data_IF_864174295432
#
_entry.id   IF_864174295432
#
_cell.length_a   1.000
_cell.length_b   1.000
_cell.length_c   1.000
_cell.angle_alpha   90.00
_cell.angle_beta   90.00
_cell.angle_gamma   90.00
#
_symmetry.space_group_name_H-M   'P 1'
#
loop_
_entity.id
_entity.type
_entity.pdbx_description
1 polymer ?
#
# COMPACT_ATOMS: atom_id res chain seq x y z
N UNK A 1 14.64 -27.60 33.02
CA UNK A 1 16.14 -27.09 32.25
C UNK A 1 16.35 -27.70 31.03
N UNK A 2 15.35 -27.89 30.03
CA UNK A 2 15.30 -28.61 28.41
C UNK A 2 14.72 -27.11 27.94
N UNK A 3 14.35 -26.12 28.50
CA UNK A 3 14.04 -25.16 28.05
C UNK A 3 14.87 -23.85 27.13
N UNK A 4 16.05 -23.86 27.72
CA UNK A 4 16.80 -22.98 27.36
C UNK A 4 17.82 -23.33 26.53
N UNK A 5 17.86 -24.99 26.14
CA UNK A 5 19.03 -25.51 25.62
C UNK A 5 18.03 -25.58 23.95
N UNK A 6 16.74 -25.61 23.67
CA UNK A 6 16.34 -25.42 22.62
C UNK A 6 16.50 -23.87 21.32
N UNK A 7 16.36 -22.66 22.88
CA UNK A 7 16.97 -21.70 22.18
C UNK A 7 18.01 -21.14 21.57
N UNK A 8 19.27 -22.15 22.24
CA UNK A 8 20.64 -22.13 21.82
C UNK A 8 20.89 -22.04 20.60
N UNK A 9 20.42 -23.42 20.01
CA UNK A 9 20.14 -24.18 18.71
C UNK A 9 20.34 -22.89 17.47
N UNK A 10 19.15 -22.40 17.63
CA UNK A 10 18.99 -21.45 16.60
C UNK A 10 20.07 -20.08 16.29
N UNK A 11 20.73 -19.62 17.77
CA UNK A 11 21.42 -18.49 17.56
C UNK A 11 22.87 -18.85 17.12
N UNK A 12 23.61 -20.27 17.53
CA UNK A 12 24.74 -20.42 16.88
C UNK A 12 24.39 -20.69 15.34
N UNK A 13 23.50 -20.94 15.06
CA UNK A 13 23.24 -21.28 13.71
C UNK A 13 23.26 -20.01 12.65
N UNK A 14 22.71 -19.14 13.74
CA UNK A 14 22.59 -17.29 12.59
C UNK A 14 24.14 -16.93 12.70
N UNK A 15 25.37 -17.70 13.07
CA UNK A 15 26.50 -16.65 13.04
C UNK A 15 27.44 -17.76 11.54
N UNK A 16 26.80 -19.42 11.12
CA UNK A 16 27.19 -19.38 10.02
C UNK A 16 26.47 -19.01 8.84
N UNK A 17 26.90 -18.23 7.47
CA UNK A 17 26.37 -18.44 6.58
C UNK A 17 26.32 -19.56 5.50
N UNK A 18 27.60 -20.00 5.74
CA UNK A 18 27.94 -21.58 4.95
C UNK A 18 26.82 -22.87 5.26
N UNK A 19 26.23 -22.68 6.10
CA UNK A 19 25.90 -24.05 7.12
C UNK A 19 24.29 -24.02 6.68
N UNK A 20 23.68 -22.60 6.33
CA UNK A 20 22.21 -22.14 5.88
C UNK A 20 22.18 -22.88 4.63
N UNK A 21 22.99 -22.98 3.60
CA UNK A 21 23.44 -23.60 2.33
C UNK A 21 23.37 -25.44 1.98
N UNK A 22 24.12 -25.84 3.13
CA UNK A 22 24.56 -27.25 2.75
C UNK A 22 23.25 -27.99 4.34
N UNK A 23 22.75 -27.20 4.95
CA UNK A 23 21.56 -28.28 5.76
C UNK A 23 20.72 -27.32 6.48
N UNK A 24 19.69 -26.69 5.50
CA UNK A 24 18.31 -25.89 6.08
C UNK A 24 17.97 -26.11 7.59
N UNK A 25 17.81 -25.59 8.54
CA UNK A 25 17.30 -26.12 9.99
C UNK A 25 16.03 -26.49 9.96
N UNK A 26 15.28 -25.91 8.18
CA UNK A 26 13.76 -26.00 8.43
C UNK A 26 13.88 -26.21 7.08
N UNK A 27 13.17 -27.67 6.70
CA UNK A 27 12.66 -28.18 6.13
C UNK A 27 10.77 -27.84 5.71
N UNK A 28 10.84 -27.60 4.02
CA UNK A 28 9.33 -27.36 4.14
C UNK A 28 8.25 -28.31 4.21
N UNK A 29 8.44 -29.77 4.69
CA UNK A 29 7.65 -30.63 5.00
C UNK A 29 7.82 -30.50 6.90
N UNK A 30 8.87 -30.21 7.31
CA UNK A 30 8.56 -29.85 8.39
C UNK A 30 7.64 -28.59 9.18
N UNK A 31 8.25 -27.80 8.08
CA UNK A 31 7.33 -26.25 8.41
C UNK A 31 5.54 -26.78 8.39
N UNK A 32 5.59 -27.50 7.24
CA UNK A 32 4.25 -27.83 6.58
C UNK A 32 3.52 -28.84 7.91
N UNK A 33 4.54 -29.84 8.56
CA UNK A 33 4.03 -30.51 10.06
C UNK A 33 3.82 -29.77 10.90
N UNK A 34 4.56 -28.90 11.27
CA UNK A 34 4.58 -27.68 12.30
C UNK A 34 3.23 -26.95 12.36
N UNK A 35 3.18 -25.94 10.94
CA UNK A 35 1.65 -25.49 10.51
C UNK A 35 0.48 -26.34 10.85
N UNK A 36 0.93 -27.77 10.06
CA UNK A 36 -0.48 -28.52 10.58
C UNK A 36 -1.06 -28.65 11.79
N UNK A 37 0.29 -28.86 13.14
CA UNK A 37 0.60 -28.98 14.17
C UNK A 37 -0.37 -27.83 15.20
N UNK A 38 -0.17 -26.66 14.67
CA UNK A 38 -0.55 -25.28 15.22
C UNK A 38 -1.79 -25.11 14.99
N UNK A 39 -2.68 -25.44 13.65
CA UNK A 39 -4.00 -25.72 13.74
C UNK A 39 -4.72 -26.67 14.20
N UNK A 40 -4.30 -27.96 14.12
CA UNK A 40 -4.38 -29.02 14.95
C UNK A 40 -4.93 -28.92 16.84
N UNK A 41 -4.28 -28.04 17.28
CA UNK A 41 -4.30 -27.48 18.32
C UNK A 41 -5.41 -25.96 18.72
N UNK A 42 -6.37 -26.19 18.94
CA UNK A 42 -7.11 -25.13 19.41
C UNK A 42 -6.82 -24.54 20.05
N UNK A 43 -7.06 -22.78 19.19
CA UNK A 43 -6.19 -21.32 20.21
C UNK A 43 -7.58 -20.76 20.58
N UNK A 44 -8.67 -21.69 20.60
CA UNK A 44 -9.62 -21.24 22.05
C UNK A 44 -8.16 -20.33 23.62
N UNK A 45 -8.52 -19.21 23.78
CA UNK A 45 -6.71 -19.32 24.57
C UNK A 45 -7.01 -19.85 25.78
N UNK A 46 -6.02 -20.70 26.21
CA UNK A 46 -5.45 -21.27 26.78
C UNK A 46 -6.04 -20.12 28.53
N UNK A 47 -6.41 -19.09 28.26
CA UNK A 47 -6.58 -18.19 29.15
C UNK A 47 -8.07 -17.70 29.46
N UNK A 48 -8.97 -18.42 28.94
CA UNK A 48 -10.19 -18.46 29.06
C UNK A 48 -10.86 -19.34 29.67
N UNK A 49 -9.89 -20.80 29.64
CA UNK A 49 -10.22 -22.02 30.54
C UNK A 49 -9.33 -22.23 31.58
N UNK A 50 -9.64 -21.88 32.80
CA UNK A 50 -8.82 -22.51 34.15
C UNK A 50 -8.53 -23.92 33.57
N UNK A 51 -7.05 -24.19 33.96
CA UNK A 51 -6.59 -25.50 33.83
C UNK A 51 -7.25 -26.53 34.75
N UNK A 52 -7.87 -26.46 35.24
CA UNK A 52 -8.49 -27.19 36.90
C UNK A 52 -9.61 -27.99 36.34
N UNK A 53 -10.12 -27.70 35.08
CA UNK A 53 -11.35 -28.87 34.96
C UNK A 53 -11.03 -30.06 34.36
N UNK A 54 -10.64 -30.70 35.29
CA UNK A 54 -10.76 -32.22 34.60
C UNK A 54 -11.87 -32.82 34.25
N UNK A 55 -11.51 -32.85 33.05
CA UNK A 55 -12.44 -34.06 32.73
C UNK A 55 -13.76 -33.64 31.50
N UNK A 56 -13.25 -33.20 30.17
CA UNK A 56 -14.60 -33.20 29.48
C UNK A 56 -13.94 -34.65 28.42
N UNK A 57 -14.07 -35.96 28.29
CA UNK A 57 -13.36 -36.49 27.47
C UNK A 57 -13.97 -36.70 26.41
N UNK A 58 -14.38 -35.47 25.67
CA UNK A 58 -14.62 -35.32 24.38
C UNK A 58 -14.57 -33.87 23.68
N UNK A 59 -13.42 -33.97 22.92
CA UNK A 59 -13.12 -32.21 22.20
C UNK A 59 -13.42 -31.48 22.61
N UNK A 60 -12.22 -30.35 23.59
CA UNK A 60 -12.44 -29.15 23.04
C UNK A 60 -13.06 -28.49 22.24
N UNK A 61 -12.87 -29.15 20.65
CA UNK A 61 -13.14 -28.73 19.61
C UNK A 61 -14.89 -28.91 19.76
N UNK A 62 -15.60 -29.50 20.34
CA UNK A 62 -16.75 -29.98 20.15
C UNK A 62 -17.38 -28.71 21.28
N UNK A 63 -17.32 -28.62 22.38
CA UNK A 63 -17.32 -28.11 23.52
C UNK A 63 -17.89 -26.33 23.24
N UNK A 64 -16.49 -25.74 22.42
CA UNK A 64 -16.70 -24.40 22.00
C UNK A 64 -17.60 -24.17 21.16
N UNK A 65 -17.74 -24.71 20.15
CA UNK A 65 -18.68 -24.69 18.64
C UNK A 65 -20.28 -24.98 18.95
N UNK A 66 -20.19 -25.88 20.11
CA UNK A 66 -21.64 -26.12 20.53
C UNK A 66 -21.95 -24.87 21.38
N UNK A 67 -21.41 -24.30 22.30
CA UNK A 67 -21.78 -23.26 23.22
C UNK A 67 -21.80 -21.86 22.04
N UNK A 68 -21.45 -21.89 21.28
CA UNK A 68 -21.57 -20.79 20.46
C UNK A 68 -22.74 -21.36 19.54
N UNK A 69 -22.95 -22.41 19.24
CA UNK A 69 -24.20 -22.41 18.30
C UNK A 69 -25.49 -22.51 19.55
N UNK A 70 -25.26 -22.64 20.75
CA UNK A 70 -26.48 -22.64 21.75
C UNK A 70 -26.48 -21.18 21.93
N UNK A 71 -25.50 -20.52 21.87
CA UNK A 71 -25.84 -18.64 21.94
C UNK A 71 -26.23 -18.09 20.56
N UNK A 72 -25.98 -18.72 19.47
CA UNK A 72 -27.26 -18.20 18.10
C UNK A 72 -28.71 -18.62 18.73
N UNK A 73 -29.28 -19.50 19.55
CA UNK A 73 -30.10 -19.69 19.97
C UNK A 73 -31.08 -18.45 20.62
N UNK A 74 -30.50 -18.02 21.48
CA UNK A 74 -30.95 -16.60 22.23
C UNK A 74 -31.40 -15.63 21.15
N UNK A 75 -32.83 -15.08 21.96
CA UNK A 75 -33.38 -13.76 21.05
C UNK A 75 -32.24 -12.19 20.73
N UNK A 76 -31.71 -11.88 21.37
CA UNK A 76 -30.65 -11.17 21.26
C UNK A 76 -29.98 -11.09 19.87
N UNK A 77 -30.07 -10.01 19.42
CA UNK A 77 -29.44 -10.14 18.03
C UNK A 77 -28.13 -9.18 18.04
N UNK A 78 -27.53 -8.90 19.21
CA UNK A 78 -26.06 -8.81 19.11
C UNK A 78 -25.12 -9.67 19.56
N UNK A 79 -25.98 -10.79 20.71
CA UNK A 79 -24.78 -11.81 20.79
C UNK A 79 -25.23 -12.95 19.94
N UNK A 80 -25.97 -13.01 19.16
CA UNK A 80 -26.17 -13.39 17.60
C UNK A 80 -24.84 -13.30 16.53
N UNK A 81 -24.96 -12.41 16.39
CA UNK A 81 -23.99 -11.60 15.52
C UNK A 81 -22.28 -11.71 15.70
N UNK A 82 -22.32 -11.64 17.52
CA UNK A 82 -21.20 -12.06 17.97
C UNK A 82 -20.19 -13.28 17.98
N UNK A 83 -21.49 -14.36 18.54
CA UNK A 83 -21.55 -15.77 18.92
C UNK A 83 -21.13 -16.13 16.73
N UNK A 84 -21.95 -15.74 15.64
CA UNK A 84 -22.02 -16.26 14.29
C UNK A 84 -20.26 -15.46 14.05
N UNK A 85 -20.23 -14.07 14.32
CA UNK A 85 -18.67 -13.71 13.69
C UNK A 85 -17.54 -14.60 14.40
N UNK A 86 -17.85 -15.10 15.50
CA UNK A 86 -16.90 -15.97 16.71
C UNK A 86 -16.42 -17.63 15.52
N UNK A 87 -17.69 -17.97 15.46
CA UNK A 87 -17.92 -19.40 14.88
C UNK A 87 -17.39 -19.13 12.98
N UNK A 88 -17.32 -18.07 12.61
CA UNK A 88 -16.68 -17.98 11.03
C UNK A 88 -15.14 -17.82 10.87
N UNK A 89 -15.06 -17.18 12.18
CA UNK A 89 -13.41 -16.77 12.85
C UNK A 89 -12.68 -18.26 13.00
N UNK A 90 -13.26 -18.99 13.77
CA UNK A 90 -13.24 -20.30 13.50
C UNK A 90 -12.63 -21.23 12.27
N UNK A 91 -14.49 -21.31 11.54
CA UNK A 91 -13.64 -22.16 10.34
C UNK A 91 -12.67 -21.61 9.45
N UNK A 92 -12.36 -20.36 9.65
CA UNK A 92 -12.04 -19.37 8.88
C UNK A 92 -10.47 -19.34 9.17
N UNK A 93 -10.23 -19.90 10.46
CA UNK A 93 -8.83 -19.65 11.18
C UNK A 93 -7.16 -20.04 10.40
N UNK A 94 -7.59 -21.01 9.36
CA UNK A 94 -6.33 -21.11 8.20
C UNK A 94 -6.39 -19.87 7.37
N UNK A 95 -7.34 -19.53 6.71
CA UNK A 95 -7.08 -18.68 5.59
C UNK A 95 -7.05 -17.36 6.17
N UNK A 96 -7.59 -17.49 7.46
CA UNK A 96 -7.29 -15.95 8.10
C UNK A 96 -5.28 -15.71 8.62
N UNK A 97 -4.96 -16.83 9.26
CA UNK A 97 -3.58 -16.91 9.61
C UNK A 97 -2.79 -16.92 8.57
N UNK A 98 -2.88 -17.18 7.21
CA UNK A 98 -1.86 -17.28 5.96
C UNK A 98 -2.41 -16.12 5.67
N UNK A 99 -3.29 -15.30 5.41
CA UNK A 99 -3.60 -13.76 5.14
C UNK A 99 -3.14 -13.01 6.11
N UNK A 100 -2.86 -13.31 7.57
CA UNK A 100 -2.11 -12.27 8.45
C UNK A 100 -0.85 -12.52 8.40
N UNK A 101 -0.31 -13.97 7.98
CA UNK A 101 1.38 -14.48 7.68
C UNK A 101 1.50 -13.72 6.94
N UNK A 102 0.71 -13.56 5.57
CA UNK A 102 0.92 -12.26 4.69
C UNK A 102 1.20 -11.33 4.26
N UNK A 103 1.13 -10.43 5.30
CA UNK A 103 0.98 -9.36 5.68
C UNK A 103 1.76 -8.61 6.53
N UNK A 104 2.71 -9.99 7.60
CA UNK A 104 3.79 -9.56 7.98
C UNK A 104 4.96 -8.91 7.34
N UNK A 105 5.65 -8.47 7.93
CA UNK A 105 7.38 -8.06 7.53
C UNK A 105 8.44 -8.25 8.35
N UNK A 106 9.55 -8.39 7.80
CA UNK A 106 10.54 -9.10 8.50
C UNK A 106 11.65 -7.73 8.21
N UNK A 107 11.66 -6.73 8.98
CA UNK A 107 12.47 -5.98 9.41
C UNK A 107 13.58 -6.27 10.06
N UNK A 108 15.18 -6.27 9.11
CA UNK A 108 16.09 -6.81 9.26
C UNK A 108 16.93 -5.82 10.20
N UNK A 109 16.94 -4.52 9.99
CA UNK A 109 17.42 -3.17 10.90
C UNK A 109 16.34 -2.00 11.51
N UNK A 110 17.06 -2.24 12.56
CA UNK A 110 16.46 -1.56 13.75
C UNK A 110 16.14 0.13 12.94
N UNK A 111 16.97 0.81 12.12
CA UNK A 111 16.51 2.41 11.69
C UNK A 111 15.36 1.97 10.45
N UNK A 112 15.37 0.87 9.79
CA UNK A 112 13.92 0.98 8.80
C UNK A 112 12.74 0.46 9.74
N UNK A 113 13.09 -0.44 10.85
CA UNK A 113 12.02 -0.22 11.96
C UNK A 113 11.22 0.78 12.57
N UNK A 114 12.06 2.37 12.88
CA UNK A 114 11.87 2.64 13.21
C UNK A 114 10.92 3.69 12.28
N UNK A 115 11.32 3.84 10.99
CA UNK A 115 10.90 4.41 9.95
C UNK A 115 9.50 4.02 9.47
N UNK A 116 9.49 2.50 9.46
CA UNK A 116 8.15 1.46 9.53
C UNK A 116 7.11 2.06 10.33
N UNK A 117 6.99 1.92 10.88
CA UNK A 117 6.18 2.37 12.70
C UNK A 117 5.97 3.75 12.17
N UNK A 118 6.51 4.65 12.23
CA UNK A 118 6.65 6.16 11.97
C UNK A 118 5.73 6.06 10.60
N UNK A 119 5.56 5.65 9.35
CA UNK A 119 5.17 5.79 8.21
C UNK A 119 3.93 5.03 8.50
N UNK A 120 3.50 4.39 9.22
CA UNK A 120 2.12 3.34 9.72
C UNK A 120 1.07 4.32 10.68
N UNK A 121 2.10 5.43 11.16
CA UNK A 121 1.53 6.03 12.12
C UNK A 121 0.44 6.68 10.98
N UNK A 122 1.98 7.63 10.19
CA UNK A 122 1.61 8.87 9.48
C UNK A 122 0.39 8.69 8.54
N UNK A 123 0.07 7.08 7.85
CA UNK A 123 -0.52 6.61 6.90
C UNK A 123 -1.89 6.36 8.13
N UNK A 124 -2.32 6.12 8.81
CA UNK A 124 -3.40 6.27 9.72
C UNK A 124 -3.85 7.62 10.33
N UNK A 125 -3.26 8.36 10.28
CA UNK A 125 -2.95 9.85 10.84
C UNK A 125 -3.47 10.61 9.69
N UNK A 126 -3.34 10.15 8.34
CA UNK A 126 -3.86 10.75 6.66
C UNK A 126 -5.27 10.14 6.76
N UNK A 127 -5.55 8.94 7.13
CA UNK A 127 -7.00 8.21 6.91
C UNK A 127 -7.88 9.07 7.94
N UNK A 128 -7.24 9.39 8.97
CA UNK A 128 -8.38 9.78 9.77
C UNK A 128 -8.50 11.41 9.44
N UNK A 129 -7.96 11.98 8.71
CA UNK A 129 -8.23 13.14 8.03
C UNK A 129 -8.59 13.44 6.80
N UNK A 130 -8.57 12.77 6.02
CA UNK A 130 -9.50 12.50 4.44
C UNK A 130 -10.78 13.02 4.84
N UNK A 131 -11.74 12.56 5.17
CA UNK A 131 -13.12 12.74 5.75
C UNK A 131 -13.51 14.33 5.74
N UNK A 132 -12.37 14.92 6.67
CA UNK A 132 -12.33 16.25 6.93
C UNK A 132 -12.01 16.90 5.43
N UNK A 133 -12.01 16.42 4.68
CA UNK A 133 -11.17 17.09 3.20
C UNK A 133 -12.25 17.13 2.53
N UNK A 134 -13.20 16.61 2.50
CA UNK A 134 -14.68 16.52 1.97
C UNK A 134 -15.93 17.25 2.49
N UNK A 135 -15.42 17.51 3.97
CA UNK A 135 -16.70 18.26 4.80
C UNK A 135 -16.55 19.22 4.07
N UNK A 136 -17.71 19.98 4.03
CA UNK A 136 -18.30 21.82 3.05
C UNK A 136 -18.21 22.63 4.00
N UNK A 137 -18.95 21.66 5.50
CA UNK A 137 -19.24 22.71 6.54
C UNK A 137 -18.38 23.30 7.33
N UNK A 138 -17.30 22.33 7.64
CA UNK A 138 -15.85 22.64 8.74
C UNK A 138 -15.07 23.62 8.06
N UNK A 139 -14.86 25.18 7.55
CA UNK A 139 -13.58 25.97 6.66
C UNK A 139 -12.37 25.38 7.33
N UNK A 140 -12.37 25.50 8.66
CA UNK A 140 -11.37 25.62 9.35
C UNK A 140 -10.80 24.76 9.29
N UNK A 141 -11.46 23.61 9.75
CA UNK A 141 -10.57 21.39 9.72
C UNK A 141 -10.85 21.13 8.74
N UNK A 142 -11.19 21.94 7.40
CA UNK A 142 -10.54 21.49 6.50
C UNK A 142 -9.17 21.71 5.76
N UNK A 143 -8.94 22.93 6.68
CA UNK A 143 -7.56 23.93 6.06
C UNK A 143 -6.79 23.30 7.18
N UNK A 144 -7.09 22.58 8.29
CA UNK A 144 -6.14 22.23 9.16
C UNK A 144 -5.70 20.99 8.61
N UNK A 145 -6.62 19.90 8.29
CA UNK A 145 -6.71 18.92 7.29
C UNK A 145 -5.67 18.82 6.12
N UNK A 146 -5.53 19.77 4.99
CA UNK A 146 -4.76 20.21 3.86
C UNK A 146 -3.30 20.87 4.63
N UNK A 147 -3.59 21.21 5.75
CA UNK A 147 -2.21 21.53 5.88
C UNK A 147 -0.89 19.78 6.65
N UNK A 148 -1.66 19.33 7.10
CA UNK A 148 -1.47 18.15 7.87
C UNK A 148 -1.37 17.46 6.83
N UNK A 149 -2.41 17.08 5.55
CA UNK A 149 -1.88 16.09 4.58
C UNK A 149 -0.40 16.46 4.06
N UNK A 150 -1.02 17.57 3.73
CA UNK A 150 0.36 18.19 2.89
C UNK A 150 1.60 18.18 3.36
N UNK A 151 1.57 18.22 4.79
CA UNK A 151 2.99 17.80 5.66
C UNK A 151 3.29 16.27 5.24
N UNK A 152 2.64 15.41 5.59
CA UNK A 152 2.71 14.20 5.67
C UNK A 152 3.55 13.46 4.32
N UNK A 153 2.61 14.59 2.82
CA UNK A 153 2.82 13.89 1.91
C UNK A 153 4.22 14.51 1.51
N UNK A 154 4.64 15.44 2.28
CA UNK A 154 6.05 15.87 1.50
C UNK A 154 7.29 15.23 2.55
N UNK A 155 7.28 14.85 3.59
CA UNK A 155 7.70 14.31 3.80
C UNK A 155 7.90 12.74 3.80
N UNK A 156 6.92 11.99 2.93
CA UNK A 156 6.75 10.60 2.48
C UNK A 156 7.58 10.98 1.39
N UNK A 157 7.60 11.84 0.60
CA UNK A 157 8.16 12.08 -0.51
C UNK A 157 9.76 11.99 -0.46
N UNK A 158 10.30 12.73 1.02
CA UNK A 158 11.91 12.77 0.99
C UNK A 158 12.22 11.89 1.67
N UNK A 159 11.47 10.55 2.02
CA UNK A 159 11.88 9.78 2.58
C UNK A 159 12.24 8.55 1.13
N UNK A 160 11.24 8.41 0.05
CA UNK A 160 10.87 7.62 -0.85
C UNK A 160 12.32 8.84 -1.80
N UNK A 161 12.55 9.81 -1.73
CA UNK A 161 14.01 10.67 -2.54
C UNK A 161 15.03 9.88 -2.04
N UNK A 162 15.17 9.48 -0.56
CA UNK A 162 16.49 8.80 0.05
C UNK A 162 16.92 10.20 0.81
N UNK A 163 16.23 11.07 0.97
CA UNK A 163 16.94 12.94 1.63
C UNK A 163 16.85 12.42 3.70
N UNK A 164 16.79 11.22 3.95
CA UNK A 164 16.80 10.83 5.13
C UNK A 164 18.74 10.48 5.01
N UNK A 165 18.64 10.82 6.63
CA UNK A 165 19.96 10.39 7.23
C UNK A 165 20.82 9.81 6.48
N UNK A 166 21.86 10.12 5.49
CA UNK A 166 22.86 9.69 4.71
C UNK A 166 24.09 9.09 5.59
N UNK A 167 24.48 9.44 6.30
CA UNK A 167 25.80 9.18 7.09
C UNK A 167 25.48 8.14 8.17
N UNK A 168 24.24 7.43 8.12
CA UNK A 168 24.20 6.08 9.03
C UNK A 168 23.83 4.77 8.05
N UNK A 169 24.24 4.84 6.92
CA UNK A 169 23.53 3.66 5.77
C UNK A 169 22.51 3.71 5.38
N UNK A 170 22.10 5.01 4.89
CA UNK A 170 20.67 5.51 4.13
C UNK A 170 19.48 4.50 3.84
N UNK A 171 18.69 4.62 3.96
CA UNK A 171 17.14 3.43 3.55
C UNK A 171 17.40 3.34 2.15
N UNK A 172 17.49 2.23 1.40
CA UNK A 172 17.48 1.96 0.01
C UNK A 172 15.99 2.44 -0.64
N UNK A 173 16.10 3.10 -2.05
CA UNK A 173 14.80 3.82 -2.01
C UNK A 173 14.07 2.11 -2.61
N UNK A 174 14.08 1.30 -2.94
CA UNK A 174 13.40 0.05 -3.44
C UNK A 174 13.31 -0.34 -1.99
N UNK A 175 13.59 -0.72 -0.80
CA UNK A 175 13.38 -0.85 0.58
C UNK A 175 11.84 0.47 0.85
N UNK A 176 12.24 1.81 0.53
CA UNK A 176 11.00 2.28 1.16
C UNK A 176 9.52 2.01 0.03
N UNK A 177 9.97 2.07 -0.96
CA UNK A 177 8.82 1.48 -2.06
C UNK A 177 7.91 0.47 -1.81
N UNK A 178 8.82 -0.63 -1.13
CA UNK A 178 8.21 -1.67 -0.77
C UNK A 178 7.07 -1.58 0.00
N UNK A 179 8.32 -1.11 1.55
CA UNK A 179 7.22 -0.41 2.49
C UNK A 179 6.08 0.21 2.31
N UNK A 180 6.23 1.23 1.60
CA UNK A 180 4.92 2.44 0.71
C UNK A 180 3.52 1.56 0.42
N UNK A 181 3.87 0.73 -0.48
CA UNK A 181 3.18 -0.33 -1.15
C UNK A 181 2.36 -1.58 0.02
N UNK A 182 3.15 -1.89 0.98
CA UNK A 182 2.91 -2.71 1.87
C UNK A 182 2.24 -1.99 2.71
N UNK A 183 2.45 -0.84 3.03
CA UNK A 183 1.57 0.02 4.43
C UNK A 183 0.12 0.66 3.44
N UNK A 184 0.35 0.09 2.23
CA UNK A 184 -1.30 0.47 1.29
C UNK A 184 -1.15 2.55 1.36
N UNK A 185 0.05 3.22 1.10
CA UNK A 185 0.17 4.36 1.06
C UNK A 185 -0.66 4.79 -0.32
N UNK A 186 -0.43 4.31 -1.29
CA UNK A 186 -1.05 4.53 -2.55
C UNK A 186 -2.79 4.57 -2.21
N UNK A 187 -3.53 3.67 -1.65
CA UNK A 187 -4.67 3.32 -1.21
C UNK A 187 -5.02 4.75 -0.75
N UNK A 188 -4.42 5.56 0.12
CA UNK A 188 -4.63 6.58 0.84
C UNK A 188 -4.51 8.17 -0.03
N UNK A 189 -3.07 7.81 -0.80
CA UNK A 189 -2.97 9.07 -1.69
C UNK A 189 -4.60 9.14 -2.94
N UNK A 190 -4.60 7.75 -3.34
CA UNK A 190 -5.74 7.92 -4.69
C UNK A 190 -7.07 8.08 -3.84
N UNK A 191 -7.26 7.94 -2.20
CA UNK A 191 -8.96 8.30 -1.37
C UNK A 191 -8.52 9.64 -1.77
N UNK A 192 -7.50 10.57 -1.56
CA UNK A 192 -7.25 12.28 -1.78
C UNK A 192 -7.72 12.52 -3.22
N UNK A 193 -6.75 11.75 -3.98
CA UNK A 193 -7.31 12.15 -5.78
C UNK A 193 -8.80 12.08 -6.08
N UNK A 194 -9.30 11.16 -5.28
CA UNK A 194 -10.69 10.55 -5.51
C UNK A 194 -11.55 11.98 -5.60
N UNK A 195 -11.21 12.78 -4.39
CA UNK A 195 -11.97 14.17 -3.92
C UNK A 195 -12.59 14.90 -5.48
N UNK A 196 -13.85 15.53 -5.21
CA UNK A 196 -13.53 16.37 -6.53
C UNK A 196 -13.24 17.53 -6.19
N UNK A 197 -12.58 17.95 -7.61
CA UNK A 197 -11.80 18.94 -7.83
C UNK A 197 -12.60 19.89 -9.31
N UNK A 198 -13.10 20.93 -8.55
CA UNK A 198 -13.64 21.99 -9.19
C UNK A 198 -12.81 22.50 -10.29
N UNK A 199 -13.19 22.77 -11.19
CA UNK A 199 -12.49 23.49 -12.55
C UNK A 199 -13.44 24.57 -13.32
N UNK A 200 -12.25 25.45 -13.36
CA UNK A 200 -13.34 26.80 -14.11
C UNK A 200 -12.29 26.70 -15.56
N UNK A 201 -13.13 26.45 -16.42
CA UNK A 201 -12.51 26.70 -17.71
C UNK A 201 -11.96 27.61 -18.40
N UNK A 202 -10.87 27.38 -18.98
CA UNK A 202 -10.22 29.28 -19.74
C UNK A 202 -10.84 28.98 -20.85
N UNK A 203 -11.37 30.15 -21.22
CA UNK A 203 -11.62 30.80 -22.45
C UNK A 203 -10.58 31.53 -23.25
N UNK A 204 -9.38 31.45 -22.99
CA UNK A 204 -8.64 31.47 -23.72
C UNK A 204 -7.56 30.42 -24.74
N UNK A 205 -7.30 30.29 -25.61
CA UNK A 205 -6.56 29.80 -26.27
C UNK A 205 -5.18 29.30 -25.64
N UNK A 206 -4.72 28.36 -25.37
CA UNK A 206 -3.70 28.24 -24.75
C UNK A 206 -3.39 27.87 -23.57
N UNK A 207 -4.39 28.15 -22.74
CA UNK A 207 -4.55 28.39 -21.51
C UNK A 207 -5.22 27.40 -20.89
N UNK A 208 -4.69 26.09 -19.80
CA UNK A 208 -5.00 25.62 -19.08
C UNK A 208 -6.15 25.93 -17.92
N UNK A 209 -7.19 24.79 -17.74
CA UNK A 209 -8.34 25.03 -16.74
C UNK A 209 -7.73 25.68 -15.23
N UNK A 210 -8.20 26.38 -14.83
CA UNK A 210 -7.71 26.70 -13.05
C UNK A 210 -8.49 25.68 -12.24
N UNK A 211 -7.77 25.56 -11.22
CA UNK A 211 -9.13 24.92 -10.13
C UNK A 211 -9.41 26.06 -9.24
N UNK A 212 -10.94 25.55 -8.66
CA UNK A 212 -11.49 26.68 -7.84
C UNK A 212 -11.16 26.79 -6.61
N UNK A 213 -10.78 25.63 -6.01
CA UNK A 213 -10.00 24.68 -4.57
C UNK A 213 -8.32 25.07 -4.61
N UNK A 214 -7.54 26.63 -4.87
CA UNK A 214 -6.35 26.42 -5.16
C UNK A 214 -5.83 25.55 -4.15
N UNK A 215 -5.50 25.46 -2.34
CA UNK A 215 -5.30 24.80 -1.55
C UNK A 215 -5.45 23.40 -1.93
N UNK A 216 -6.68 22.73 -2.46
CA UNK A 216 -6.75 21.73 -2.79
C UNK A 216 -6.00 21.17 -4.31
N UNK A 217 -6.17 21.85 -4.73
CA UNK A 217 -5.07 21.52 -5.82
C UNK A 217 -3.13 21.35 -5.71
N UNK A 218 -3.17 22.29 -4.93
CA UNK A 218 -1.56 21.64 -4.01
C UNK A 218 -1.25 20.92 -3.74
N UNK A 219 -2.49 20.72 -2.97
CA UNK A 219 -2.17 19.20 -2.53
C UNK A 219 -2.59 18.24 -3.59
N UNK A 220 -2.87 18.28 -4.39
CA UNK A 220 -3.15 16.95 -5.40
C UNK A 220 -1.91 17.32 -6.24
N UNK A 221 -0.96 18.56 -6.22
CA UNK A 221 0.26 18.63 -7.15
C UNK A 221 1.37 17.50 -6.08
N UNK A 222 1.26 17.45 -4.95
CA UNK A 222 1.76 16.68 -4.08
C UNK A 222 2.08 15.34 -3.79
N UNK A 223 0.44 14.95 -4.17
CA UNK A 223 0.24 13.36 -4.66
C UNK A 223 0.82 13.02 -5.90
N UNK A 224 0.10 13.76 -6.93
CA UNK A 224 0.86 13.40 -8.22
C UNK A 224 2.44 13.12 -8.27
N UNK A 225 3.26 13.91 -7.11
CA UNK A 225 4.64 14.12 -7.41
C UNK A 225 5.43 13.09 -6.16
N UNK A 226 4.74 12.76 -5.28
CA UNK A 226 4.86 11.47 -4.75
C UNK A 226 4.84 10.12 -5.22
N UNK A 227 3.63 10.09 -6.05
CA UNK A 227 3.16 8.85 -7.16
C UNK A 227 4.21 8.28 -8.08
N UNK A 228 4.66 9.76 -8.53
CA UNK A 228 5.99 9.66 -10.06
C UNK A 228 6.98 8.60 -9.05
N UNK A 229 7.53 9.32 -7.26
CA UNK A 229 8.27 8.46 -6.75
C UNK A 229 8.34 7.35 -6.64
N UNK A 230 6.99 6.93 -5.76
CA UNK A 230 6.25 5.74 -5.90
C UNK A 230 6.56 4.74 -7.67
N UNK A 231 6.02 5.15 -8.72
CA UNK A 231 6.02 4.40 -8.89
C UNK A 231 7.53 4.35 -10.31
N UNK A 232 8.51 5.14 -9.88
CA UNK A 232 9.62 5.16 -10.64
C UNK A 232 11.09 3.95 -10.65
N UNK A 233 10.81 3.14 -11.81
CA UNK A 233 11.15 1.88 -11.94
C UNK A 233 11.08 0.57 -10.82
N UNK A 234 9.59 0.74 -10.76
CA UNK A 234 9.11 -0.31 -10.08
C UNK A 234 7.65 -0.90 -10.35
N UNK A 235 7.61 -2.32 -11.23
CA UNK A 235 6.90 -2.88 -12.27
C UNK A 235 5.63 -3.13 -11.54
N UNK A 236 5.91 -3.55 -10.27
CA UNK A 236 4.99 -4.14 -9.38
C UNK A 236 4.21 -3.44 -9.19
N UNK A 237 4.50 -2.21 -8.61
CA UNK A 237 3.70 -0.78 -7.99
C UNK A 237 2.68 0.02 -9.62
N UNK A 238 3.80 0.14 -10.86
CA UNK A 238 3.20 0.49 -11.67
C UNK A 238 2.14 -0.57 -12.27
N UNK A 239 1.83 -1.65 -12.42
CA UNK A 239 0.69 -2.78 -12.50
C UNK A 239 -0.57 -2.43 -11.16
N UNK A 240 -0.19 -1.69 -10.10
CA UNK A 240 -1.47 -1.75 -9.47
C UNK A 240 -1.56 -0.45 -9.56
N UNK A 241 -1.06 0.52 -10.09
CA UNK A 241 -1.30 1.75 -10.44
C UNK A 241 -2.51 1.76 -11.54
N UNK A 242 -2.32 1.33 -12.35
CA UNK A 242 -2.79 1.31 -13.88
C UNK A 242 -4.11 0.94 -13.82
N UNK A 243 -5.14 0.59 -13.14
CA UNK A 243 -6.30 0.67 -12.60
C UNK A 243 -7.06 1.78 -12.57
N UNK A 244 -6.23 2.47 -11.64
CA UNK A 244 -6.57 3.91 -11.23
C UNK A 244 -6.07 5.43 -12.47
N UNK A 245 -5.30 4.98 -13.19
CA UNK A 245 -4.98 5.88 -14.02
C UNK A 245 -6.35 6.47 -14.55
N UNK A 246 -7.15 6.19 -15.14
CA UNK A 246 -8.32 6.40 -15.65
C UNK A 246 -9.16 7.76 -14.47
N UNK A 247 -9.31 7.55 -13.49
CA UNK A 247 -9.48 8.44 -12.16
C UNK A 247 -8.73 9.48 -12.02
N UNK A 248 -7.40 9.14 -12.41
CA UNK A 248 -6.36 10.66 -12.75
C UNK A 248 -6.15 11.55 -13.97
N UNK A 249 -6.42 10.69 -15.05
CA UNK A 249 -6.98 11.51 -16.68
C UNK A 249 -8.05 12.64 -15.73
N UNK A 250 -8.81 12.51 -15.25
CA UNK A 250 -9.41 13.58 -14.96
C UNK A 250 -9.23 15.44 -14.75
N UNK A 251 -7.56 14.64 -13.85
CA UNK A 251 -7.33 15.51 -13.57
C UNK A 251 -5.68 16.20 -14.92
N UNK A 252 -6.18 16.08 -16.07
CA UNK A 252 -5.39 16.46 -17.07
C UNK A 252 -6.22 17.54 -17.78
N UNK A 253 -5.01 18.40 -17.72
CA UNK A 253 -5.52 20.12 -18.26
C UNK A 253 -6.18 20.66 -17.56
N UNK A 254 -5.73 20.57 -15.71
CA UNK A 254 -5.76 22.16 -14.82
C UNK A 254 -4.19 22.07 -14.50
N UNK A 255 -4.38 23.42 -14.69
CA UNK A 255 -2.78 24.19 -14.88
C UNK A 255 -2.21 24.46 -13.19
N UNK A 256 -1.09 23.62 -12.52
CA UNK A 256 -0.36 23.10 -11.42
C UNK A 256 -0.27 21.50 -11.20
N UNK A 257 -1.48 20.67 -12.04
CA UNK A 257 -1.06 19.75 -11.60
C UNK A 257 -0.18 19.02 -12.75
N UNK A 258 1.08 18.10 -12.34
CA UNK A 258 1.82 17.18 -13.28
C UNK A 258 1.23 16.20 -13.55
N UNK A 259 -0.21 15.68 -14.00
CA UNK A 259 -0.69 13.99 -14.05
C UNK A 259 -0.30 13.61 -15.39
N UNK A 260 0.92 14.61 -16.67
CA UNK A 260 1.09 13.37 -17.64
C UNK A 260 2.54 12.61 -17.26
N UNK A 261 3.20 13.72 -16.43
CA UNK A 261 4.80 12.97 -16.08
C UNK A 261 4.11 11.95 -14.42
N UNK A 262 2.91 11.40 -14.03
CA UNK A 262 2.80 10.65 -13.14
C UNK A 262 2.14 9.65 -14.20
N UNK A 263 1.27 10.00 -15.12
CA UNK A 263 0.98 8.27 -16.23
C UNK A 263 2.13 8.34 -17.01
N UNK A 264 3.25 8.76 -16.84
CA UNK A 264 4.08 8.73 -18.01
C UNK A 264 5.03 7.28 -16.33
N UNK A 265 5.37 8.25 -15.42
CA UNK A 265 5.97 7.71 -14.34
C UNK A 265 5.42 5.49 -14.57
N UNK A 266 4.09 5.84 -14.46
CA UNK A 266 3.02 4.25 -14.48
C UNK A 266 3.53 3.30 -15.38
N UNK A 267 3.75 4.10 -16.86
CA UNK A 267 3.92 3.14 -18.02
C UNK A 267 5.65 3.06 -17.76
N UNK A 268 6.36 3.88 -17.96
CA UNK A 268 7.87 3.98 -17.65
C UNK A 268 8.25 2.68 -17.80
N UNK A 269 9.29 1.92 -18.25
CA UNK A 269 9.91 0.68 -18.27
C UNK A 269 9.24 -0.47 -18.08
N UNK A 270 7.76 -0.65 -18.17
CA UNK A 270 7.22 -1.81 -18.58
C UNK A 270 6.77 -1.98 -19.96
N UNK A 271 6.96 -2.69 -20.34
CA UNK A 271 6.55 -3.06 -21.50
C UNK A 271 5.35 -3.88 -22.01
N UNK A 272 4.70 -4.39 -21.18
CA UNK A 272 3.61 -4.73 -20.84
C UNK A 272 2.08 -3.93 -20.91
N UNK A 273 2.68 -2.72 -20.11
CA UNK A 273 1.71 -2.31 -19.61
C UNK A 273 1.97 -0.93 -21.04
N UNK A 274 2.79 -0.76 -21.74
CA UNK A 274 2.81 -0.03 -22.53
C UNK A 274 2.26 -0.68 -23.86
N UNK A 275 2.24 -1.74 -24.17
CA UNK A 275 1.76 -2.20 -25.51
C UNK A 275 0.04 -2.41 -24.70
N UNK A 276 -0.67 -2.78 -23.79
CA UNK A 276 -1.85 -1.94 -23.57
C UNK A 276 -2.55 -1.15 -23.28
N UNK A 277 -1.57 0.04 -22.94
CA UNK A 277 -2.47 1.30 -22.30
C UNK A 277 -2.03 2.29 -23.71
N UNK A 278 -0.59 2.00 -24.62
CA UNK A 278 0.02 2.97 -25.08
C UNK A 278 -0.73 3.75 -26.44
N UNK A 279 -1.67 3.04 -27.20
CA UNK A 279 -2.43 3.47 -27.66
C UNK A 279 -3.31 4.47 -27.65
N UNK A 280 -4.32 4.28 -25.97
CA UNK A 280 -5.76 4.90 -25.51
C UNK A 280 -4.60 6.18 -25.46
N UNK A 281 -3.43 6.20 -24.44
CA UNK A 281 -2.65 7.35 -24.10
C UNK A 281 -2.13 8.21 -24.94
N UNK A 282 -1.65 7.51 -26.02
CA UNK A 282 -1.58 8.39 -27.24
C UNK A 282 -2.39 9.26 -27.63
N UNK A 283 -3.67 8.63 -27.89
CA UNK A 283 -5.10 8.64 -28.46
C UNK A 283 -5.50 10.43 -27.00
N UNK A 284 -5.18 9.76 -26.01
CA UNK A 284 -5.37 10.82 -24.80
C UNK A 284 -4.89 12.20 -25.04
N UNK A 285 -3.13 11.99 -25.21
CA UNK A 285 -2.44 13.53 -25.30
C UNK A 285 -2.63 14.00 -26.58
N UNK A 286 -3.24 13.67 -27.57
CA UNK A 286 -3.85 14.44 -28.51
C UNK A 286 -4.96 14.83 -28.80
N UNK A 287 -5.73 14.46 -28.56
CA UNK A 287 -6.88 14.86 -27.79
C UNK A 287 -7.10 16.23 -26.80
N UNK A 288 -5.84 15.96 -25.67
CA UNK A 288 -5.57 16.95 -24.60
C UNK A 288 -5.15 18.34 -25.45
N UNK A 289 -3.85 17.88 -26.45
CA UNK A 289 -3.38 18.80 -27.15
C UNK A 289 -4.10 19.63 -28.19
N UNK A 290 -5.26 19.30 -28.62
CA UNK A 290 -6.21 19.73 -29.69
C UNK A 290 -7.24 20.50 -29.02
N UNK A 291 -7.52 20.18 -27.67
CA UNK A 291 -8.59 20.68 -26.68
C UNK A 291 -8.13 21.95 -26.32
N UNK A 292 -6.84 22.21 -25.91
CA UNK A 292 -6.83 23.08 -25.33
C UNK A 292 -5.83 23.73 -26.30
N UNK A 293 -5.30 23.82 -27.54
CA UNK A 293 -4.42 24.15 -28.39
C UNK A 293 -3.06 24.47 -27.91
N UNK A 294 -2.46 24.28 -26.81
CA UNK A 294 -1.42 24.17 -25.78
C UNK A 294 -0.20 23.26 -26.51
N UNK A 295 0.74 23.80 -27.23
CA UNK A 295 1.95 22.63 -26.63
C UNK A 295 2.72 22.66 -26.09
N UNK A 296 2.88 22.13 -25.40
CA UNK A 296 3.39 21.63 -23.78
C UNK A 296 4.56 20.82 -23.89
N UNK A 297 5.92 21.37 -23.67
CA UNK A 297 7.14 20.26 -23.96
C UNK A 297 6.52 19.26 -23.12
N UNK A 298 6.15 19.21 -21.86
CA UNK A 298 5.88 17.94 -20.73
C UNK A 298 5.44 16.95 -21.16
N UNK A 299 4.02 17.56 -22.39
CA UNK A 299 3.16 16.34 -22.64
C UNK A 299 4.14 15.94 -24.26
N UNK A 300 4.95 16.11 -24.48
CA UNK A 300 5.74 15.11 -25.33
C UNK A 300 6.60 14.66 -24.49
N UNK A 301 7.18 15.14 -23.43
CA UNK A 301 8.50 14.33 -22.82
C UNK A 301 7.34 13.28 -21.84
N UNK A 302 6.25 13.74 -21.76
CA UNK A 302 5.20 12.01 -20.92
C UNK A 302 4.92 11.06 -22.28
N UNK A 303 5.28 11.48 -23.50
CA UNK A 303 5.26 10.27 -24.61
C UNK A 303 6.37 9.54 -24.62
N UNK A 304 7.20 10.36 -24.26
CA UNK A 304 8.92 9.11 -24.55
C UNK A 304 8.54 8.17 -24.11
N UNK A 305 8.21 7.36 -22.68
CA UNK A 305 8.37 6.36 -22.66
C UNK A 305 7.77 5.32 -22.57
N UNK A 306 6.27 5.88 -24.32
CA UNK A 306 5.51 5.07 -24.88
C UNK A 306 6.14 4.62 -26.18
N UNK A 307 7.30 5.76 -26.68
CA UNK A 307 8.10 5.46 -28.01
C UNK A 307 9.08 4.65 -27.40
N UNK A 308 10.11 4.91 -26.09
CA UNK A 308 11.42 3.89 -25.91
C UNK A 308 11.09 3.50 -24.77
N UNK A 309 10.47 2.35 -24.54
CA UNK A 309 10.22 1.61 -23.08
C UNK A 309 11.45 1.64 -22.87
N UNK A 310 13.05 0.92 -23.27
CA UNK A 310 14.00 0.21 -22.74
C UNK A 310 14.82 1.38 -22.39
N UNK A 311 14.74 2.66 -22.98
CA UNK A 311 15.36 4.11 -22.76
C UNK A 311 16.44 4.09 -23.56
N UNK A 312 17.00 3.28 -24.27
CA UNK A 312 18.09 2.99 -25.70
C UNK A 312 17.69 3.83 -26.63
N UNK A 313 17.70 4.75 -26.58
CA UNK A 313 17.46 5.92 -27.82
C UNK A 313 18.17 5.21 -28.91
N UNK A 314 17.56 4.41 -29.87
CA UNK A 314 17.95 3.74 -30.92
C UNK A 314 19.26 4.12 -31.64
N UNK A 315 20.22 3.68 -31.35
CA UNK A 315 21.53 4.37 -32.30
C UNK A 315 21.32 4.67 -33.53
N UNK A 316 21.09 5.40 -33.80
CA UNK A 316 21.33 5.41 -35.38
C UNK A 316 22.26 5.32 -35.79
N UNK A 317 21.90 3.48 -36.40
CA UNK A 317 22.78 3.32 -37.11
C UNK A 317 23.20 3.76 -38.60
N UNK A 318 24.16 5.32 -38.55
CA UNK A 318 24.91 5.53 -39.77
C UNK A 318 26.57 5.64 -39.41
#
# INVERSE_FOLDING_TARGET
DASSAELDLPIRYARDEGQWVARPLWNVSTLFNLAESLFNRENFGKTFVSPDSEAEPMGGQVAGVRMLLDLCQYEDPLIVEAAMRLLFAHFNQRTSFVHEALQVHIIVRPTTARVFYRLRCEISELRSWVPYLSADKDHKRKKEALVVCGRLIVRWSNVLAGRGDRDKGGMDVREAQAMAVNLDMQGAVLSILALPLARQLSKKVGELDKALDGDRRDLFSLCHSLLQRLCKANPMIQRLMYPHAAAMQRHMGIGGLDVESTLAAIVAGNRELVDEAGKDWISLLFRTMSQYQARRARWLEAAMPLVCPDGRRGGASR
#
